data_IF_847921951785
#
_entry.id   IF_847921951785
#
_cell.length_a   1.000
_cell.length_b   1.000
_cell.length_c   1.000
_cell.angle_alpha   90.00
_cell.angle_beta   90.00
_cell.angle_gamma   90.00
#
_symmetry.space_group_name_H-M   'P 1'
#
loop_
_entity.id
_entity.type
_entity.pdbx_description
1 polymer ?
#
# COMPACT_ATOMS: atom_id res chain seq x y z
N UNK A 1 6.12 -10.27 -37.53
CA UNK A 1 7.12 -10.27 -36.26
C UNK A 1 5.50 -9.98 -34.87
N UNK A 2 5.71 -10.41 -33.84
CA UNK A 2 4.89 -10.08 -32.43
C UNK A 2 5.29 -9.45 -32.03
N UNK A 3 4.99 -7.93 -31.35
CA UNK A 3 5.48 -7.40 -30.54
C UNK A 3 4.62 -6.99 -28.83
N UNK A 4 5.33 -6.95 -27.83
CA UNK A 4 4.60 -6.67 -26.45
C UNK A 4 4.81 -5.33 -26.51
N UNK A 5 4.35 -4.52 -25.98
CA UNK A 5 4.06 -2.91 -25.07
C UNK A 5 3.87 -3.06 -23.88
N UNK A 6 5.17 -2.75 -23.34
CA UNK A 6 4.75 -3.17 -21.49
C UNK A 6 5.53 -2.00 -21.42
N UNK A 7 4.96 -0.78 -21.08
CA UNK A 7 5.22 0.61 -20.44
C UNK A 7 4.37 0.62 -18.92
N UNK A 8 5.32 0.83 -18.11
CA UNK A 8 5.03 1.59 -16.81
C UNK A 8 4.56 3.08 -16.72
N UNK A 9 3.18 3.24 -15.89
CA UNK A 9 2.94 4.81 -15.58
C UNK A 9 4.02 5.36 -15.77
N UNK A 10 3.42 6.99 -16.46
CA UNK A 10 4.23 8.39 -16.36
C UNK A 10 3.36 9.15 -14.91
N UNK A 11 4.39 8.81 -13.91
CA UNK A 11 3.67 9.53 -12.75
C UNK A 11 3.16 11.04 -12.87
N UNK A 12 1.40 10.60 -12.55
CA UNK A 12 0.52 12.10 -12.41
C UNK A 12 0.06 12.67 -14.30
N UNK A 13 0.37 11.91 -15.06
CA UNK A 13 0.11 11.89 -16.85
C UNK A 13 -0.40 11.33 -17.14
N UNK A 14 -0.14 10.05 -17.37
CA UNK A 14 -0.34 8.54 -18.22
C UNK A 14 -0.30 7.46 -17.26
N UNK A 15 -1.39 6.95 -17.21
CA UNK A 15 -1.38 5.55 -16.30
C UNK A 15 -0.67 4.43 -17.76
N UNK A 16 -0.29 3.35 -17.15
CA UNK A 16 0.52 2.43 -18.07
C UNK A 16 -0.44 1.98 -19.18
N UNK A 17 -1.69 1.77 -18.90
CA UNK A 17 -2.33 1.51 -19.92
C UNK A 17 -2.10 2.08 -20.81
N UNK A 18 -3.18 3.84 -20.85
CA UNK A 18 -2.92 4.74 -21.31
C UNK A 18 -1.13 5.32 -22.44
N UNK A 19 -0.45 4.86 -21.64
CA UNK A 19 0.77 5.20 -22.30
C UNK A 19 1.31 3.87 -23.59
N UNK A 20 0.93 2.83 -22.86
CA UNK A 20 0.62 1.35 -23.85
C UNK A 20 -0.05 1.57 -25.04
N UNK A 21 -1.26 2.35 -24.94
CA UNK A 21 -2.16 2.49 -25.95
C UNK A 21 -1.81 3.72 -26.78
N UNK A 22 -1.19 4.67 -26.70
CA UNK A 22 -0.59 5.20 -27.15
C UNK A 22 0.66 5.11 -28.03
N UNK A 23 1.67 4.42 -27.32
CA UNK A 23 2.81 3.56 -28.37
C UNK A 23 1.85 2.31 -29.48
N UNK A 24 0.82 1.75 -28.81
CA UNK A 24 0.13 0.93 -29.64
C UNK A 24 -0.67 1.82 -31.07
N UNK A 25 -0.95 2.97 -31.02
CA UNK A 25 -1.54 3.85 -32.17
C UNK A 25 -0.34 4.54 -33.07
N UNK A 26 0.57 4.59 -32.14
CA UNK A 26 1.80 4.73 -33.05
C UNK A 26 3.10 4.07 -33.63
N UNK A 27 2.33 2.56 -33.35
CA UNK A 27 3.04 1.18 -33.74
C UNK A 27 2.63 0.92 -35.27
N UNK A 28 3.96 1.03 -36.32
CA UNK A 28 3.21 0.57 -37.62
C UNK A 28 3.37 -0.89 -38.06
N UNK A 29 2.44 -1.41 -38.33
CA UNK A 29 2.53 -2.38 -39.40
C UNK A 29 2.95 -3.65 -38.63
N UNK A 30 3.28 -4.32 -37.39
CA UNK A 30 3.28 -5.63 -36.77
C UNK A 30 2.11 -5.92 -35.99
N UNK A 31 1.91 -7.38 -35.91
CA UNK A 31 0.71 -7.37 -34.75
C UNK A 31 1.32 -7.30 -33.23
N UNK A 32 1.09 -6.43 -32.12
CA UNK A 32 1.10 -5.75 -31.00
C UNK A 32 0.61 -5.75 -30.01
N UNK A 33 0.71 -6.23 -29.27
CA UNK A 33 -0.69 -6.60 -28.00
C UNK A 33 0.40 -5.66 -26.52
N UNK A 34 -1.29 -4.69 -26.16
CA UNK A 34 -0.49 -3.99 -24.75
C UNK A 34 -0.85 -4.52 -23.45
N UNK A 35 0.40 -4.84 -22.78
CA UNK A 35 0.22 -5.39 -21.25
C UNK A 35 0.70 -4.54 -20.48
N UNK A 36 -0.19 -3.97 -19.56
CA UNK A 36 0.07 -2.74 -18.52
C UNK A 36 1.30 -3.34 -17.21
N UNK A 37 1.53 -2.84 -16.99
CA UNK A 37 2.65 -3.37 -15.69
C UNK A 37 3.15 -2.11 -14.90
N UNK A 38 3.28 -2.26 -13.90
CA UNK A 38 3.27 -1.21 -12.80
C UNK A 38 4.82 -2.42 -11.69
N UNK A 39 5.43 -1.27 -11.25
CA UNK A 39 6.40 -1.99 -10.59
C UNK A 39 6.16 -1.37 -8.64
N UNK A 40 4.89 -1.93 -8.15
CA UNK A 40 4.31 -2.05 -7.00
C UNK A 40 3.63 -0.28 -7.05
N UNK A 41 3.89 0.85 -7.98
CA UNK A 41 2.88 2.26 -7.72
C UNK A 41 2.28 1.98 -8.34
N UNK A 42 1.48 3.16 -8.51
CA UNK A 42 0.30 3.44 -8.90
C UNK A 42 -0.43 2.41 -10.34
N UNK A 43 -1.41 1.62 -9.68
CA UNK A 43 -2.26 1.41 -11.08
C UNK A 43 -2.04 -0.30 -10.71
N UNK A 44 -0.62 -0.49 -9.86
CA UNK A 44 -0.40 -2.28 -9.18
C UNK A 44 -1.83 -2.86 -8.96
N UNK A 45 -2.75 -2.55 -8.19
CA UNK A 45 -4.03 -3.25 -7.79
C UNK A 45 -4.99 -3.55 -8.68
N UNK A 46 -5.21 -2.44 -9.80
CA UNK A 46 -5.70 -2.30 -10.62
C UNK A 46 -5.45 -3.54 -11.74
N UNK A 47 -4.19 -3.19 -12.19
CA UNK A 47 -3.51 -4.00 -13.26
C UNK A 47 -3.64 -5.89 -12.41
N UNK A 48 -3.46 -5.79 -11.56
CA UNK A 48 -3.23 -7.38 -11.39
C UNK A 48 -4.67 -8.18 -10.80
N UNK A 49 -5.52 -6.98 -10.41
CA UNK A 49 -7.07 -7.61 -10.08
C UNK A 49 -7.62 -7.73 -11.53
N UNK A 50 -7.36 -7.11 -12.23
CA UNK A 50 -7.83 -7.06 -14.22
C UNK A 50 -7.33 -7.83 -14.83
N UNK A 51 -5.67 -8.73 -14.61
CA UNK A 51 -5.18 -10.05 -14.97
C UNK A 51 -5.39 -11.29 -14.35
N UNK A 52 -6.28 -11.21 -13.26
CA UNK A 52 -6.43 -12.24 -12.31
C UNK A 52 -8.03 -12.50 -12.43
N UNK A 53 -8.50 -11.41 -13.53
CA UNK A 53 -10.25 -12.05 -13.35
C UNK A 53 -10.95 -12.26 -12.13
N UNK A 54 -10.31 -10.42 -11.34
CA UNK A 54 -10.77 -10.62 -9.95
C UNK A 54 -11.78 -9.37 -9.40
N UNK A 55 -12.24 -9.74 -8.94
CA UNK A 55 -13.08 -7.93 -8.65
C UNK A 55 -12.44 -6.69 -7.50
N UNK A 56 -13.05 -5.68 -7.70
CA UNK A 56 -12.83 -4.59 -6.18
C UNK A 56 -14.01 -4.63 -5.80
N UNK A 57 -13.54 -4.16 -4.03
CA UNK A 57 -13.82 -3.91 -3.17
C UNK A 57 -13.88 -2.50 -2.77
N UNK A 58 -14.38 -1.47 -2.02
CA UNK A 58 -15.14 -0.39 -1.74
C UNK A 58 -15.17 -0.23 -0.08
N UNK A 59 -14.16 0.57 0.59
CA UNK A 59 -14.28 0.59 1.68
C UNK A 59 -13.76 1.84 2.34
N UNK A 60 -14.78 2.23 3.34
CA UNK A 60 -14.74 3.67 4.09
C UNK A 60 -13.39 3.62 5.23
N UNK A 61 -12.59 4.46 4.82
CA UNK A 61 -10.87 4.16 5.56
C UNK A 61 -10.38 5.60 6.07
N UNK A 62 -9.46 5.67 6.34
CA UNK A 62 -8.85 7.06 6.62
C UNK A 62 -8.00 7.32 5.89
N UNK A 63 -7.67 8.64 4.94
CA UNK A 63 -6.16 8.96 4.30
C UNK A 63 -5.64 9.77 5.18
N UNK A 64 -4.16 9.79 4.63
CA UNK A 64 -2.80 10.26 5.03
C UNK A 64 -3.23 11.32 6.71
N UNK A 65 -4.02 12.17 6.49
CA UNK A 65 -4.26 12.59 7.91
C UNK A 65 -5.79 12.55 8.51
N UNK A 66 -5.84 11.85 8.35
CA UNK A 66 -6.79 10.95 8.90
C UNK A 66 -8.34 10.92 8.75
N UNK A 67 -8.60 11.84 7.58
CA UNK A 67 -9.76 12.30 7.02
C UNK A 67 -10.80 11.25 6.59
N UNK A 68 -12.11 10.74 6.98
CA UNK A 68 -12.87 9.97 6.15
C UNK A 68 -12.89 9.80 4.64
N UNK A 69 -12.57 8.95 3.88
CA UNK A 69 -11.92 8.58 2.72
C UNK A 69 -13.07 7.48 2.18
N UNK A 70 -13.18 6.93 1.01
CA UNK A 70 -13.67 5.84 0.15
C UNK A 70 -12.58 5.23 -0.79
N UNK A 71 -11.92 4.04 -0.22
CA UNK A 71 -10.66 3.76 -1.13
C UNK A 71 -11.19 2.46 -1.77
N UNK A 72 -10.45 1.58 -2.44
CA UNK A 72 -10.80 0.62 -3.89
C UNK A 72 -9.30 -0.25 -3.29
N UNK A 73 -10.09 -1.70 -3.27
CA UNK A 73 -8.52 -2.51 -3.76
C UNK A 73 -9.24 -3.84 -4.29
N UNK A 74 -8.13 -4.69 -4.62
CA UNK A 74 -8.71 -5.80 -5.65
C UNK A 74 -8.62 -7.40 -4.84
N UNK A 75 -9.45 -7.70 -5.49
CA UNK A 75 -9.61 -9.44 -5.07
C UNK A 75 -9.84 -10.38 -5.90
N UNK A 76 -8.69 -11.09 -6.04
CA UNK A 76 -8.63 -12.35 -6.61
C UNK A 76 -8.36 -13.65 -6.10
N UNK A 77 -9.81 -14.40 -5.79
CA UNK A 77 -9.40 -15.78 -5.47
C UNK A 77 -9.25 -15.88 -3.62
N UNK A 78 -8.42 -16.09 -3.30
CA UNK A 78 -8.48 -15.86 -1.56
C UNK A 78 -7.09 -14.42 -1.45
N UNK A 79 -6.73 -14.13 -3.03
CA UNK A 79 -5.59 -12.84 -2.48
C UNK A 79 -6.14 -11.41 -2.56
N UNK A 80 -5.82 -10.48 -1.19
CA UNK A 80 -6.35 -9.15 -2.09
C UNK A 80 -5.10 -8.64 -2.38
N UNK A 81 -5.33 -7.76 -3.10
CA UNK A 81 -4.33 -6.72 -3.56
C UNK A 81 -4.48 -5.41 -3.47
N UNK A 82 -3.60 -4.58 -2.66
CA UNK A 82 -3.67 -3.56 -1.82
C UNK A 82 -2.92 -2.58 -2.75
N UNK A 83 -2.92 -1.42 -2.54
CA UNK A 83 -1.93 -0.35 -2.69
C UNK A 83 -2.30 0.71 -1.88
N UNK A 84 -0.86 0.74 -1.44
CA UNK A 84 -0.98 2.02 -0.32
C UNK A 84 -1.24 3.58 -0.74
N UNK A 85 -1.15 3.80 -1.82
CA UNK A 85 -1.43 4.71 -2.74
C UNK A 85 -2.96 5.10 -2.78
N UNK A 86 -3.82 3.86 -1.93
CA UNK A 86 -5.22 4.34 -2.54
C UNK A 86 -6.18 4.95 -1.03
N UNK A 87 -5.44 4.78 -0.04
CA UNK A 87 -5.39 5.29 1.46
C UNK A 87 -4.32 6.05 2.01
N UNK A 88 -3.52 5.83 1.95
CA UNK A 88 -2.27 6.44 2.52
C UNK A 88 -1.16 7.39 1.46
N UNK A 89 -1.96 7.62 0.23
CA UNK A 89 -1.33 7.83 -1.39
C UNK A 89 -0.78 9.35 -1.37
N UNK A 90 -0.24 10.30 -1.41
CA UNK A 90 0.50 11.36 -1.94
C UNK A 90 -0.64 11.78 -2.97
N UNK A 91 -1.57 11.48 -3.86
CA UNK A 91 -2.67 12.25 -4.38
C UNK A 91 -3.73 12.51 -3.51
N UNK A 92 -3.76 11.99 -2.27
CA UNK A 92 -4.70 12.10 -1.47
C UNK A 92 -4.93 13.36 -0.88
N UNK A 93 -3.36 13.94 -0.97
CA UNK A 93 -3.16 15.69 -0.64
C UNK A 93 -2.61 16.49 -0.94
N UNK A 94 -3.51 17.77 -0.71
CA UNK A 94 -2.86 18.89 -1.51
C UNK A 94 -1.14 19.23 -1.42
N UNK A 95 -0.70 19.89 -2.39
CA UNK A 95 0.57 20.31 -2.10
C UNK A 95 0.94 21.09 -0.59
N UNK A 96 -0.05 21.99 -0.37
CA UNK A 96 0.69 21.87 1.26
C UNK A 96 0.40 21.53 2.54
N UNK A 97 -0.57 19.98 2.02
CA UNK A 97 -0.62 19.38 3.22
C UNK A 97 0.84 17.84 2.96
N UNK A 98 1.35 18.03 2.16
CA UNK A 98 2.20 17.06 2.10
C UNK A 98 3.42 17.82 3.18
N UNK A 99 3.20 16.57 4.30
CA UNK A 99 3.80 16.66 5.39
C UNK A 99 4.32 15.33 5.92
N UNK A 100 5.08 14.72 5.68
CA UNK A 100 5.38 13.33 6.45
C UNK A 100 5.30 12.51 7.50
N UNK A 101 5.34 13.81 8.63
CA UNK A 101 5.52 13.69 10.22
C UNK A 101 4.17 13.54 10.76
N UNK A 102 2.79 14.14 9.82
CA UNK A 102 1.82 14.28 10.22
C UNK A 102 0.96 13.01 9.45
N UNK A 103 1.64 12.36 8.32
CA UNK A 103 1.06 11.23 7.79
C UNK A 103 1.17 9.81 8.32
N UNK A 104 -0.37 9.56 8.47
CA UNK A 104 -0.28 7.91 8.75
C UNK A 104 -0.71 6.85 7.82
N UNK A 105 0.03 5.62 7.69
CA UNK A 105 -0.58 4.61 6.90
C UNK A 105 -1.63 4.09 7.33
N UNK A 106 -2.21 4.25 8.90
CA UNK A 106 -3.28 3.91 9.31
C UNK A 106 -4.74 3.22 8.04
N UNK A 107 -4.56 3.52 7.06
CA UNK A 107 -6.27 3.78 6.15
C UNK A 107 -5.70 2.59 5.25
N UNK A 108 -4.49 2.20 4.89
CA UNK A 108 -3.73 0.93 4.20
C UNK A 108 -4.14 -0.42 5.43
N UNK A 109 -3.73 -0.29 6.44
CA UNK A 109 -4.01 -1.35 7.59
C UNK A 109 -5.75 -1.50 7.91
N UNK A 110 -6.74 -0.17 7.65
CA UNK A 110 -8.18 -0.36 7.87
C UNK A 110 -8.64 -1.33 6.57
N UNK A 111 -7.98 -1.13 5.16
CA UNK A 111 -7.82 -1.91 3.75
C UNK A 111 -7.45 -3.34 3.88
N UNK A 112 -6.13 -3.78 4.58
CA UNK A 112 -5.90 -5.47 5.05
C UNK A 112 -7.31 -5.81 6.46
N UNK A 113 -7.00 -5.31 6.90
CA UNK A 113 -8.52 -5.56 7.96
C UNK A 113 -9.41 -6.05 7.11
N UNK A 114 -10.14 -4.76 6.72
CA UNK A 114 -11.36 -5.65 5.46
C UNK A 114 -11.24 -6.50 5.25
N UNK A 115 -10.11 -6.98 4.28
CA UNK A 115 -9.48 -7.75 3.13
C UNK A 115 -9.19 -9.53 3.60
N UNK A 116 -8.98 -9.45 5.46
CA UNK A 116 -8.62 -10.54 6.13
C UNK A 116 -10.26 -11.08 6.79
N UNK A 117 -11.47 -9.88 6.95
CA UNK A 117 -12.81 -10.38 7.53
C UNK A 117 -13.62 -10.86 6.46
N UNK A 118 -13.24 -10.17 5.25
CA UNK A 118 -13.37 -10.63 3.90
C UNK A 118 -13.08 -12.11 3.45
N UNK A 119 -12.30 -12.56 4.20
CA UNK A 119 -11.53 -14.08 4.03
C UNK A 119 -10.46 -14.23 3.14
N UNK A 120 -9.82 -13.16 2.48
CA UNK A 120 -8.28 -13.48 1.99
C UNK A 120 -7.37 -13.97 2.85
N UNK A 121 -6.39 -14.73 2.87
CA UNK A 121 -5.54 -15.29 3.74
C UNK A 121 -3.88 -14.43 2.73
N UNK A 122 -4.00 -14.13 1.65
CA UNK A 122 -2.56 -14.04 1.33
C UNK A 122 -3.10 -12.41 0.91
N UNK A 123 -2.40 -11.13 1.05
CA UNK A 123 -1.98 -9.81 0.58
C UNK A 123 -1.17 -9.63 -0.12
N UNK A 124 -0.88 -9.17 -1.17
CA UNK A 124 -0.24 -8.64 -2.08
C UNK A 124 -0.20 -6.59 -1.45
N UNK A 125 1.01 -6.58 -1.39
CA UNK A 125 0.68 -5.17 -1.25
C UNK A 125 1.84 -4.19 -1.92
N UNK A 126 1.26 -3.41 -3.14
CA UNK A 126 1.40 -2.16 -3.81
C UNK A 126 2.17 -1.13 -2.58
N UNK A 127 3.59 -0.61 -2.56
CA UNK A 127 4.00 0.19 -1.67
C UNK A 127 4.18 1.48 -2.08
N UNK A 128 4.14 1.77 -3.46
CA UNK A 128 4.56 2.91 -4.09
C UNK A 128 3.38 4.07 -4.45
N UNK A 129 3.97 4.92 -4.38
CA UNK A 129 2.89 6.42 -4.35
C UNK A 129 2.63 6.70 -2.81
N UNK A 130 2.83 6.49 -1.73
CA UNK A 130 2.69 6.72 -0.30
C UNK A 130 3.04 7.97 0.09
N UNK A 131 2.25 8.93 0.97
CA UNK A 131 2.50 10.30 1.69
C UNK A 131 3.03 10.13 2.69
N UNK A 132 3.45 8.78 2.78
CA UNK A 132 3.55 8.10 4.36
C UNK A 132 5.15 7.83 5.25
N UNK A 133 5.64 8.65 5.91
CA UNK A 133 7.10 7.69 6.63
C UNK A 133 7.12 7.20 7.32
N UNK A 134 5.82 6.76 8.33
CA UNK A 134 5.67 6.02 9.63
C UNK A 134 6.18 4.52 9.85
N UNK A 135 7.39 3.93 8.91
CA UNK A 135 7.38 2.60 9.27
C UNK A 135 6.45 1.52 9.43
N UNK A 136 5.29 1.75 8.44
CA UNK A 136 3.96 0.80 9.21
C UNK A 136 3.76 1.10 10.39
N UNK A 137 4.09 2.15 10.84
CA UNK A 137 3.19 2.03 12.32
C UNK A 137 2.10 2.34 12.28
N UNK A 138 0.88 3.04 11.40
CA UNK A 138 -0.36 2.88 11.37
C UNK A 138 -1.07 2.29 11.14
N UNK A 139 -0.59 0.99 10.42
CA UNK A 139 -1.15 -0.27 9.40
C UNK A 139 -0.60 -0.91 10.77
N UNK A 140 0.10 -1.42 11.80
CA UNK A 140 -0.26 -1.83 12.66
C UNK A 140 -0.76 -1.32 13.89
N UNK A 141 -0.91 -0.24 13.83
CA UNK A 141 -1.83 0.07 14.82
C UNK A 141 -3.82 0.26 14.32
N UNK A 142 -4.11 0.05 13.22
CA UNK A 142 -4.99 -0.37 12.44
C UNK A 142 -5.35 -2.11 12.91
N UNK A 143 -4.42 -2.64 12.72
CA UNK A 143 -4.21 -3.93 12.93
C UNK A 143 -4.44 -4.48 14.67
N UNK A 144 -4.34 -3.43 15.74
CA UNK A 144 -4.62 -3.48 17.24
C UNK A 144 -3.67 -3.54 17.66
N UNK A 145 -2.28 -3.36 16.94
CA UNK A 145 -0.96 -3.04 17.63
C UNK A 145 -1.50 -1.96 18.56
N UNK A 146 -0.51 -2.04 19.82
CA UNK A 146 -0.72 -0.53 20.40
C UNK A 146 1.04 -0.11 20.71
N UNK A 147 1.62 1.32 20.51
CA UNK A 147 2.65 1.56 20.87
C UNK A 147 2.52 2.30 21.94
N UNK A 148 3.46 2.42 23.13
CA UNK A 148 3.75 3.13 24.24
C UNK A 148 4.54 3.89 23.97
N UNK A 149 5.12 5.08 24.74
CA UNK A 149 6.36 5.88 25.14
C UNK A 149 6.43 5.17 26.81
N UNK A 150 7.94 6.09 27.40
CA UNK A 150 8.38 6.04 28.32
C UNK A 150 7.36 6.43 29.82
N UNK A 151 6.76 7.46 29.07
CA UNK A 151 5.56 8.21 30.38
C UNK A 151 4.36 7.48 29.20
N UNK A 152 3.98 6.55 30.44
CA UNK A 152 3.25 5.44 30.88
C UNK A 152 1.45 5.54 30.01
N UNK A 153 1.34 6.90 29.57
CA UNK A 153 -0.29 6.93 28.85
C UNK A 153 -0.25 7.96 27.59
N UNK A 154 0.83 7.96 26.66
CA UNK A 154 0.40 8.50 25.41
C UNK A 154 0.75 7.70 24.21
N UNK A 155 -0.23 7.07 23.69
CA UNK A 155 -0.09 6.38 22.33
C UNK A 155 0.07 7.36 20.94
N UNK A 156 1.76 6.45 20.50
CA UNK A 156 2.06 6.99 19.45
C UNK A 156 0.98 7.43 18.20
N UNK A 157 0.69 8.18 17.57
CA UNK A 157 -0.36 8.56 16.71
C UNK A 157 0.39 9.06 15.27
N UNK A 158 0.14 8.88 14.61
CA UNK A 158 1.10 9.29 13.28
C UNK A 158 2.43 8.97 13.25
N UNK A 159 3.48 9.06 12.49
CA UNK A 159 4.87 9.26 12.19
C UNK A 159 5.78 9.89 13.45
N UNK A 160 4.87 9.87 14.49
CA UNK A 160 6.25 10.58 15.73
C UNK A 160 7.35 9.18 15.89
N UNK A 161 8.16 8.49 15.15
CA UNK A 161 8.82 7.51 15.38
C UNK A 161 9.97 8.35 16.12
N UNK A 162 10.33 9.52 16.17
CA UNK A 162 11.22 9.78 16.75
C UNK A 162 11.17 9.57 18.62
N UNK A 163 10.38 8.77 18.98
CA UNK A 163 10.72 8.20 20.13
C UNK A 163 10.83 6.81 20.34
N UNK A 164 10.98 5.97 18.93
CA UNK A 164 11.59 4.62 18.66
C UNK A 164 13.07 4.48 19.19
N UNK A 165 13.34 4.30 20.06
CA UNK A 165 15.12 3.70 19.39
C UNK A 165 15.49 2.76 19.26
N UNK A 166 16.28 2.54 18.19
CA UNK A 166 17.06 0.82 17.58
C UNK A 166 18.00 0.44 18.81
N UNK A 167 17.41 -0.66 19.22
CA UNK A 167 18.41 -1.63 20.53
C UNK A 167 19.15 -2.00 19.11
N UNK A 168 20.32 -1.55 19.43
CA UNK A 168 21.88 -2.32 19.11
C UNK A 168 22.85 -2.61 20.63
N UNK A 169 22.99 -3.65 20.95
CA UNK A 169 23.67 -4.08 22.00
C UNK A 169 23.64 -3.21 23.47
N UNK A 170 22.74 -4.21 24.46
CA UNK A 170 23.33 -4.64 25.85
C UNK A 170 23.00 -3.19 26.27
N UNK A 171 21.46 -2.63 26.57
CA UNK A 171 20.97 -2.09 28.36
C UNK A 171 19.29 -2.41 28.22
N UNK A 172 19.27 -2.95 29.42
CA UNK A 172 17.67 -3.25 29.37
C UNK A 172 16.68 -2.05 29.92
N UNK A 173 16.63 -1.62 28.74
CA UNK A 173 15.48 -0.16 28.97
C UNK A 173 15.40 0.74 27.30
N UNK A 174 14.58 0.88 26.95
CA UNK A 174 13.72 1.71 26.30
C UNK A 174 13.09 1.11 24.69
N UNK A 175 13.16 -0.39 24.36
CA UNK A 175 12.31 -0.78 23.45
C UNK A 175 10.77 -0.68 23.74
N UNK A 176 9.80 0.23 22.88
CA UNK A 176 8.62 0.04 22.60
C UNK A 176 7.86 -1.31 22.82
N UNK A 177 7.16 -1.62 23.54
CA UNK A 177 6.25 -2.74 24.20
C UNK A 177 5.34 -2.89 22.61
N UNK A 178 5.78 -3.67 21.45
CA UNK A 178 4.14 -4.14 20.92
C UNK A 178 3.41 -5.15 21.20
N UNK A 179 2.19 -4.78 21.84
CA UNK A 179 1.11 -5.23 22.36
C UNK A 179 0.33 -6.22 21.17
N UNK A 180 0.25 -7.47 20.41
CA UNK A 180 -0.76 -7.67 19.78
C UNK A 180 -2.41 -7.70 20.47
N UNK A 181 -3.50 -7.55 19.64
CA UNK A 181 -4.39 -7.41 20.20
C UNK A 181 -5.05 -8.74 19.32
N UNK A 182 -4.61 -10.00 19.98
CA UNK A 182 -5.81 -11.56 19.09
C UNK A 182 -4.57 -12.29 19.01
N UNK A 183 -4.91 -13.54 18.21
CA UNK A 183 -4.21 -14.07 17.21
C UNK A 183 -3.86 -13.78 15.61
N UNK A 184 -2.29 -12.89 15.27
CA UNK A 184 -2.08 -12.14 14.75
C UNK A 184 -1.42 -13.20 13.77
N UNK A 185 -1.74 -14.55 13.57
CA UNK A 185 -0.90 -15.85 12.74
C UNK A 185 -1.02 -15.45 11.54
N UNK A 186 -2.28 -14.26 10.98
CA UNK A 186 -2.41 -14.56 9.29
C UNK A 186 -1.71 -13.80 8.72
N UNK A 187 -1.10 -12.60 9.09
CA UNK A 187 0.04 -11.93 7.98
C UNK A 187 0.55 -11.78 7.47
N UNK A 188 1.28 -12.48 6.33
CA UNK A 188 2.23 -12.86 5.25
C UNK A 188 2.16 -11.74 4.63
N UNK A 189 2.90 -10.61 4.86
CA UNK A 189 3.44 -9.90 3.80
C UNK A 189 4.36 -10.66 2.97
N UNK A 190 3.77 -10.71 1.82
CA UNK A 190 4.93 -11.41 0.60
C UNK A 190 5.52 -10.28 -0.21
N UNK A 191 6.61 -9.65 -0.27
CA UNK A 191 7.43 -8.38 -0.44
C UNK A 191 7.76 -9.18 -2.16
N UNK A 192 6.60 -8.91 -3.01
CA UNK A 192 6.73 -9.20 -4.50
C UNK A 192 8.20 -7.97 -4.95
N UNK A 193 9.35 -8.18 -4.63
CA UNK A 193 10.55 -7.93 -5.50
C UNK A 193 10.56 -8.74 -6.61
N UNK A 194 11.01 -8.22 -7.61
CA UNK A 194 11.15 -8.77 -8.90
C UNK A 194 10.73 -9.97 -9.42
N UNK A 195 10.28 -9.84 -10.58
CA UNK A 195 10.04 -11.74 -10.94
C UNK A 195 11.45 -11.98 -11.68
N UNK A 196 12.14 -12.28 -10.93
CA UNK A 196 13.49 -13.18 -11.65
C UNK A 196 13.57 -14.00 -12.45
N UNK A 197 14.06 -13.09 -13.75
CA UNK A 197 14.04 -13.98 -15.40
C UNK A 197 15.19 -14.05 -15.36
#
# INVERSE_FOLDING_TARGET
MKALIAIDSFKGCLSSAQAGKAALEAFDGSEAEVVPVSDGGEGFSTILTECLGGSFRTVSCHDPLGRSITAKYGLANRTAIIETAAASGLGLLRKEELNPILATSYGTGELILDALEYGADEIWLGLGGSATCDGGTGILQALGYRFHTDSKRSFISGNDTQSISKDGSSNRGNTPRVIPKGDSSKVILKHVQEIDG
#
